data_IF_885637610794
#
_entry.id   IF_885637610794
#
_cell.length_a   1.000
_cell.length_b   1.000
_cell.length_c   1.000
_cell.angle_alpha   90.00
_cell.angle_beta   90.00
_cell.angle_gamma   90.00
#
_symmetry.space_group_name_H-M   'P 1'
#
loop_
_entity.id
_entity.type
_entity.pdbx_description
1 polymer ?
#
# COMPACT_ATOMS: atom_id res chain seq x y z
N UNK A 1 19.83 22.44 1.63
CA UNK A 1 19.69 21.58 0.40
C UNK A 1 18.98 20.56 0.64
N UNK A 2 17.89 20.27 1.37
CA UNK A 2 17.51 18.58 1.68
C UNK A 2 17.52 17.79 0.30
N UNK A 3 18.40 17.02 0.36
CA UNK A 3 18.16 15.89 -0.95
C UNK A 3 17.14 15.24 -0.44
N UNK A 4 16.11 15.68 -1.37
CA UNK A 4 14.56 14.50 -1.65
C UNK A 4 15.73 13.48 -2.20
N UNK A 5 16.12 12.31 -1.29
CA UNK A 5 16.09 11.11 -1.94
C UNK A 5 14.71 10.83 -2.78
N UNK A 6 15.09 10.60 -4.01
CA UNK A 6 14.07 10.00 -4.78
C UNK A 6 13.87 8.57 -4.66
N UNK A 7 12.87 8.76 -4.26
CA UNK A 7 12.37 7.52 -3.63
C UNK A 7 12.10 6.55 -5.15
N UNK A 8 12.93 5.81 -5.17
CA UNK A 8 12.68 4.99 -5.97
C UNK A 8 11.59 3.91 -6.38
N UNK A 9 10.26 4.39 -6.73
CA UNK A 9 9.15 3.86 -7.33
C UNK A 9 9.63 2.88 -7.62
N UNK A 10 8.91 1.72 -7.06
CA UNK A 10 9.33 -0.19 -7.30
C UNK A 10 7.93 -0.29 -7.83
N UNK A 11 7.52 -1.08 -8.58
CA UNK A 11 6.53 -1.54 -8.97
C UNK A 11 6.32 -2.47 -8.04
N UNK A 12 5.22 -3.03 -7.73
CA UNK A 12 4.96 -4.29 -6.54
C UNK A 12 3.85 -4.69 -7.01
N UNK A 13 3.61 -6.01 -7.09
CA UNK A 13 2.35 -6.78 -7.00
C UNK A 13 1.78 -7.14 -5.75
N UNK A 14 0.75 -6.97 -5.13
CA UNK A 14 0.31 -7.54 -3.81
C UNK A 14 -1.15 -7.95 -4.07
N UNK A 15 -1.83 -8.42 -3.25
CA UNK A 15 -3.16 -9.15 -3.03
C UNK A 15 -3.49 -9.38 -1.70
N UNK A 16 -4.77 -8.41 -1.32
CA UNK A 16 -5.37 -8.94 -0.17
C UNK A 16 -5.82 -9.97 0.18
N UNK A 17 -6.08 -10.28 1.50
CA UNK A 17 -6.64 -11.40 1.87
C UNK A 17 -8.59 -11.13 1.53
N UNK A 18 -8.93 -11.73 0.99
CA UNK A 18 -10.49 -11.56 0.13
C UNK A 18 -10.62 -11.28 -1.62
N UNK A 19 -9.11 -10.73 -1.90
CA UNK A 19 -9.27 -10.38 -3.33
C UNK A 19 -8.85 -11.34 -4.03
N UNK A 20 -9.73 -11.10 -5.34
CA UNK A 20 -9.74 -12.57 -6.01
C UNK A 20 -8.82 -12.54 -7.09
N UNK A 21 -7.95 -11.28 -7.20
CA UNK A 21 -6.69 -10.41 -7.90
C UNK A 21 -5.30 -10.15 -7.45
N UNK A 22 -4.31 -10.19 -8.10
CA UNK A 22 -3.24 -9.53 -7.67
C UNK A 22 -2.86 -8.47 -8.42
N UNK A 23 -2.79 -7.28 -7.55
CA UNK A 23 -2.79 -5.79 -8.40
C UNK A 23 -1.10 -5.56 -7.91
N UNK A 24 -1.07 -4.92 -9.23
CA UNK A 24 0.35 -4.22 -9.57
C UNK A 24 0.50 -2.29 -9.36
N UNK A 25 1.57 -1.78 -8.52
CA UNK A 25 1.29 -0.45 -8.67
C UNK A 25 2.95 0.01 -8.35
N UNK A 26 2.92 1.03 -8.54
CA UNK A 26 4.23 2.16 -8.11
C UNK A 26 3.79 2.36 -7.03
N UNK A 27 4.61 1.90 -6.14
CA UNK A 27 4.39 2.10 -4.52
C UNK A 27 6.57 2.29 -4.00
N UNK A 28 6.52 3.66 -3.82
CA UNK A 28 7.47 3.70 -2.67
C UNK A 28 8.29 2.33 -1.84
N UNK A 29 9.52 2.30 -1.47
CA UNK A 29 9.98 1.35 -1.11
C UNK A 29 9.23 1.29 1.19
N UNK A 30 8.81 2.55 1.65
CA UNK A 30 8.29 2.61 2.55
C UNK A 30 6.79 1.98 2.31
N UNK A 31 5.98 2.21 1.15
CA UNK A 31 4.58 1.92 1.35
C UNK A 31 5.05 0.37 0.77
N UNK A 32 5.74 -0.23 0.31
CA UNK A 32 5.82 -1.40 0.03
C UNK A 32 6.26 -2.26 1.44
N UNK A 33 7.35 -1.74 2.29
CA UNK A 33 7.05 -2.21 3.75
C UNK A 33 5.94 -2.29 4.13
N UNK A 34 5.18 -1.41 4.55
CA UNK A 34 4.16 -1.14 5.32
C UNK A 34 3.08 -2.15 4.91
N UNK A 35 2.92 -2.24 3.53
CA UNK A 35 1.56 -3.20 2.80
C UNK A 35 2.49 -4.71 3.20
N UNK A 36 3.69 -5.07 3.20
CA UNK A 36 3.93 -6.20 3.35
C UNK A 36 4.35 -6.59 5.15
N UNK A 37 3.79 -6.05 6.29
CA UNK A 37 3.16 -5.84 7.74
C UNK A 37 2.02 -6.25 7.58
N UNK A 38 1.32 -6.10 6.85
CA UNK A 38 -0.14 -5.81 7.09
C UNK A 38 -0.79 -7.33 7.22
N UNK A 39 -1.52 -7.73 7.87
CA UNK A 39 -1.97 -9.36 8.36
C UNK A 39 -2.66 -9.76 7.19
N UNK A 40 -3.62 -8.28 6.69
CA UNK A 40 -4.43 -8.71 5.22
C UNK A 40 -3.41 -9.00 4.09
N UNK A 41 -2.64 -8.99 3.92
CA UNK A 41 -1.50 -8.88 2.84
C UNK A 41 -1.33 -10.52 2.53
N UNK A 42 -1.64 -11.15 1.64
CA UNK A 42 -1.64 -12.14 1.35
C UNK A 42 -0.28 -12.81 -0.07
N UNK A 43 0.07 -11.72 -0.58
CA UNK A 43 0.89 -12.02 -1.82
C UNK A 43 1.59 -10.18 -1.74
N UNK A 44 2.56 -10.21 -1.79
CA UNK A 44 3.74 -8.54 -1.54
C UNK A 44 4.78 -9.13 -2.58
N UNK A 45 5.74 -8.28 -3.30
CA UNK A 45 6.56 -9.15 -4.26
C UNK A 45 6.95 -7.57 -5.52
N UNK A 46 7.82 -6.88 -5.36
CA UNK A 46 8.42 -6.49 -5.95
C UNK A 46 8.98 -7.18 -7.83
N UNK A 47 8.09 -6.26 -8.60
CA UNK A 47 8.49 -7.27 -9.87
C UNK A 47 8.77 -5.80 -10.74
N UNK A 48 9.70 -6.20 -11.77
CA UNK A 48 10.36 -5.08 -12.17
C UNK A 48 10.39 -5.50 -13.88
N UNK A 49 9.38 -6.38 -14.43
CA UNK A 49 8.97 -6.49 -15.87
C UNK A 49 7.60 -7.05 -16.16
N UNK A 50 7.06 -5.84 -15.31
CA UNK A 50 5.41 -6.22 -15.37
C UNK A 50 4.69 -4.69 -15.36
N UNK A 51 3.55 -4.73 -16.27
CA UNK A 51 2.62 -3.01 -16.54
C UNK A 51 2.20 -2.46 -15.30
N UNK A 52 1.94 -2.04 -14.90
CA UNK A 52 1.09 -1.31 -13.82
C UNK A 52 -0.26 -1.87 -14.22
N UNK A 53 -1.65 -2.55 -13.61
CA UNK A 53 -2.61 -2.87 -13.56
C UNK A 53 -3.44 -1.96 -13.15
N UNK A 54 -3.11 -1.10 -12.45
CA UNK A 54 -3.95 0.10 -11.47
C UNK A 54 -3.67 1.61 -12.45
N UNK A 55 -4.92 1.84 -12.93
CA UNK A 55 -4.58 3.42 -13.55
C UNK A 55 -4.35 4.27 -12.41
N UNK A 56 -4.05 5.58 -12.34
CA UNK A 56 -3.48 6.56 -11.64
C UNK A 56 -4.45 7.03 -10.83
N UNK A 57 -6.22 6.65 -11.57
CA UNK A 57 -7.50 6.88 -10.65
C UNK A 57 -7.47 6.10 -9.70
N UNK A 58 -7.23 4.31 -9.91
CA UNK A 58 -7.40 3.68 -8.75
C UNK A 58 -6.27 3.99 -7.92
N UNK A 59 -5.22 4.07 -8.19
CA UNK A 59 -4.45 4.32 -7.10
C UNK A 59 -4.99 5.25 -5.85
N UNK A 60 -5.01 6.42 -6.56
CA UNK A 60 -5.82 7.49 -5.62
C UNK A 60 -6.78 6.77 -4.86
N UNK A 61 -7.47 6.03 -5.06
CA UNK A 61 -9.12 5.43 -4.80
C UNK A 61 -8.52 4.57 -3.44
N UNK A 62 -6.91 3.66 -3.80
CA UNK A 62 -6.88 3.03 -2.68
C UNK A 62 -5.28 3.85 -1.84
N UNK A 63 -5.20 4.93 -2.09
CA UNK A 63 -4.77 5.58 -1.36
C UNK A 63 -6.23 6.22 -0.26
N UNK A 64 -6.62 6.60 -0.53
CA UNK A 64 -8.25 7.20 -0.01
C UNK A 64 -8.51 6.12 1.00
N UNK A 65 -8.66 4.76 0.69
CA UNK A 65 -9.04 3.63 1.31
C UNK A 65 -8.13 3.09 2.42
N UNK A 66 -6.63 3.82 2.43
CA UNK A 66 -5.60 3.38 3.16
C UNK A 66 -5.49 4.79 4.35
N UNK A 67 -5.87 5.82 4.05
CA UNK A 67 -5.99 6.72 4.40
C UNK A 67 -7.20 6.73 5.57
N UNK A 68 -8.58 5.76 5.13
CA UNK A 68 -9.73 5.56 5.84
C UNK A 68 -9.38 4.64 7.01
N UNK A 69 -8.99 3.55 6.46
CA UNK A 69 -8.31 2.58 7.75
C UNK A 69 -6.97 2.48 8.91
N UNK A 70 -6.28 3.70 8.42
CA UNK A 70 -5.74 4.13 9.23
C UNK A 70 -6.31 5.35 10.41
N UNK A 71 -7.47 6.14 9.50
CA UNK A 71 -7.77 6.90 10.64
C UNK A 71 -9.05 6.06 11.54
N UNK A 72 -9.54 4.61 11.07
CA UNK A 72 -10.28 3.63 12.05
C UNK A 72 -9.37 3.17 12.79
N UNK A 73 -7.67 2.28 12.60
CA UNK A 73 -7.62 1.49 13.45
C UNK A 73 -7.08 2.65 14.53
N UNK A 74 -6.89 4.03 14.81
CA UNK A 74 -6.74 5.09 15.34
C UNK A 74 -7.70 5.69 16.25
N UNK A 75 -8.98 5.34 15.72
CA UNK A 75 -10.12 5.50 16.15
C UNK A 75 -10.17 4.25 17.41
N UNK A 76 -9.82 3.10 17.09
CA UNK A 76 -9.87 1.86 17.78
C UNK A 76 -9.07 1.52 18.94
N UNK A 77 -7.86 2.46 18.79
CA UNK A 77 -6.58 2.55 19.22
C UNK A 77 -6.84 3.52 21.03
N UNK A 78 -7.97 4.56 20.74
CA UNK A 78 -8.66 5.10 21.74
C UNK A 78 -9.16 4.87 22.42
N UNK A 79 -10.29 3.99 22.64
CA UNK A 79 -11.11 3.26 23.03
C UNK A 79 -10.91 1.89 23.82
N UNK A 80 -9.12 1.78 24.02
CA UNK A 80 -9.06 0.91 25.13
C UNK A 80 -8.20 1.78 26.50
N UNK A 81 -8.13 2.77 26.53
CA UNK A 81 -7.46 3.87 27.29
C UNK A 81 -8.43 4.73 28.36
N UNK A 82 -10.10 4.49 28.28
CA UNK A 82 -10.92 4.39 29.25
C UNK A 82 -10.86 3.53 30.28
#
# INVERSE_FOLDING_TARGET
MVKHKSLSSVLVRFRFDGDKKSEIANLTYEQYSNLKELPITVECKIVTNQKPTLSKSDVKRLEKKLADAIAKSKSHTQRLAE
#
